data_IF_550296787069
#
_entry.id   IF_550296787069
#
_cell.length_a   1.000
_cell.length_b   1.000
_cell.length_c   1.000
_cell.angle_alpha   90.00
_cell.angle_beta   90.00
_cell.angle_gamma   90.00
#
_symmetry.space_group_name_H-M   'P 1'
#
loop_
_entity.id
_entity.type
_entity.pdbx_description
1 polymer ?
#
# COMPACT_ATOMS: atom_id res chain seq x y z
N UNK A 1 8.52 1.63 23.03
CA UNK A 1 7.94 2.96 22.95
C UNK A 1 6.65 2.42 21.64
N UNK A 2 5.78 2.49 22.44
CA UNK A 2 4.03 1.86 22.10
C UNK A 2 3.76 1.97 20.86
N UNK A 3 3.72 1.52 19.36
CA UNK A 3 2.75 2.21 18.60
C UNK A 3 1.60 2.70 19.26
N UNK A 4 1.59 3.95 18.39
CA UNK A 4 0.17 4.41 19.13
C UNK A 4 -0.71 3.87 17.89
N UNK A 5 -2.12 3.24 18.54
CA UNK A 5 -3.30 2.80 18.04
C UNK A 5 -3.67 3.46 16.41
N UNK A 6 -3.10 3.34 15.29
CA UNK A 6 -3.69 4.16 14.23
C UNK A 6 -5.04 3.95 13.74
N UNK A 7 -5.67 5.10 14.42
CA UNK A 7 -7.19 5.00 14.08
C UNK A 7 -7.38 5.26 12.64
N UNK A 8 -8.46 4.76 12.21
CA UNK A 8 -9.16 5.52 10.31
C UNK A 8 -9.41 7.25 10.88
N UNK A 9 -8.31 8.08 10.24
CA UNK A 9 -8.87 9.35 10.12
C UNK A 9 -10.05 9.47 9.83
N UNK A 10 -11.03 10.50 10.46
CA UNK A 10 -12.09 10.69 9.70
C UNK A 10 -11.52 11.84 8.50
N UNK A 11 -11.46 11.49 7.58
CA UNK A 11 -11.38 11.78 5.85
C UNK A 11 -12.27 13.29 5.57
N UNK A 12 -12.64 13.79 6.50
CA UNK A 12 -13.76 14.83 5.84
C UNK A 12 -13.05 16.25 6.48
N UNK A 13 -11.46 16.08 6.81
CA UNK A 13 -10.53 17.77 7.30
C UNK A 13 -9.59 17.75 6.06
N UNK A 14 -10.36 17.99 4.80
CA UNK A 14 -9.60 19.04 3.78
C UNK A 14 -9.36 19.83 4.58
N UNK A 15 -8.00 20.74 4.59
CA UNK A 15 -7.00 21.46 5.47
C UNK A 15 -7.58 22.63 4.80
N UNK A 16 -8.47 23.18 4.41
CA UNK A 16 -8.65 25.10 4.47
C UNK A 16 -9.49 25.53 5.32
N UNK A 17 -9.42 26.21 6.32
CA UNK A 17 -9.65 27.52 7.21
C UNK A 17 -10.54 27.48 8.58
N UNK A 18 -10.23 27.74 9.61
CA UNK A 18 -10.45 28.42 10.44
C UNK A 18 -9.58 29.32 11.05
N UNK A 19 -8.97 30.59 10.53
CA UNK A 19 -8.23 31.60 11.57
C UNK A 19 -9.40 31.78 12.10
N UNK A 20 -8.95 32.06 13.76
CA UNK A 20 -9.77 32.43 15.00
C UNK A 20 -8.10 33.32 15.51
N UNK A 21 -7.97 34.49 15.49
CA UNK A 21 -6.75 34.91 16.13
C UNK A 21 -7.61 35.56 17.58
N UNK A 22 -7.31 35.36 18.56
CA UNK A 22 -6.90 35.76 19.63
C UNK A 22 -6.04 35.40 20.44
N UNK A 23 -4.91 35.94 20.79
CA UNK A 23 -3.42 36.11 21.77
C UNK A 23 -2.35 35.97 21.70
N UNK A 24 -1.52 37.24 21.54
CA UNK A 24 -0.26 37.03 21.63
C UNK A 24 0.38 36.98 22.54
N UNK A 25 1.15 35.68 22.92
CA UNK A 25 2.49 35.88 23.61
C UNK A 25 3.84 34.89 22.79
N UNK A 26 4.49 36.28 22.66
CA UNK A 26 6.12 35.93 21.88
C UNK A 26 6.47 34.90 23.00
N UNK A 27 7.27 34.27 22.19
CA UNK A 27 9.14 33.69 22.55
C UNK A 27 8.10 32.23 22.70
N UNK A 28 8.08 31.25 22.17
CA UNK A 28 9.05 29.59 21.93
C UNK A 28 8.60 28.89 20.15
N UNK A 29 9.74 28.90 19.75
CA UNK A 29 9.43 28.32 18.02
C UNK A 29 8.73 28.20 17.44
N UNK A 30 8.97 29.21 16.71
CA UNK A 30 8.00 28.70 15.09
C UNK A 30 8.45 27.60 14.78
N UNK A 31 7.71 26.30 15.01
CA UNK A 31 7.92 24.96 14.25
C UNK A 31 7.23 25.47 13.01
N UNK A 32 8.36 26.23 11.85
CA UNK A 32 8.07 25.74 10.83
C UNK A 32 7.42 24.95 10.33
N UNK A 33 6.39 24.57 10.63
CA UNK A 33 5.56 23.31 10.33
C UNK A 33 5.84 23.21 8.39
N UNK A 34 6.89 22.90 7.91
CA UNK A 34 6.82 22.87 6.37
C UNK A 34 5.91 22.00 6.29
N UNK A 35 4.93 22.55 5.37
CA UNK A 35 4.00 21.53 4.63
C UNK A 35 4.95 20.88 3.71
N UNK A 36 4.92 19.71 3.73
CA UNK A 36 5.81 18.73 2.63
C UNK A 36 5.04 19.09 0.67
N UNK A 37 6.61 18.97 0.71
CA UNK A 37 5.88 19.72 -0.92
C UNK A 37 5.80 18.70 -1.49
N UNK A 38 5.18 18.51 -3.24
CA UNK A 38 4.77 18.08 -3.73
C UNK A 38 5.78 17.61 -4.64
N UNK A 39 6.03 16.49 -5.12
CA UNK A 39 7.43 15.98 -5.75
C UNK A 39 6.86 15.13 -7.24
N UNK A 40 6.82 15.41 -8.79
CA UNK A 40 5.90 14.82 -9.23
C UNK A 40 6.66 13.94 -10.06
N UNK A 41 5.76 13.04 -10.37
CA UNK A 41 6.23 12.16 -11.17
C UNK A 41 5.30 11.26 -12.43
N UNK A 42 6.10 11.30 -13.44
CA UNK A 42 5.30 10.90 -14.77
C UNK A 42 6.32 10.37 -15.44
N UNK A 43 5.43 8.89 -16.48
CA UNK A 43 6.57 7.48 -16.91
C UNK A 43 6.75 8.18 -18.00
N UNK A 44 6.25 9.25 -18.83
CA UNK A 44 6.04 9.67 -20.37
C UNK A 44 6.06 10.94 -20.35
N UNK A 45 5.93 12.33 -19.59
CA UNK A 45 5.62 13.67 -19.40
C UNK A 45 7.03 14.14 -18.77
N UNK A 46 6.37 15.64 -18.60
CA UNK A 46 6.72 16.68 -17.80
C UNK A 46 6.90 16.28 -16.33
N UNK A 47 7.55 15.87 -15.45
CA UNK A 47 7.84 15.43 -14.07
C UNK A 47 9.00 15.86 -13.41
N UNK A 48 9.11 16.00 -12.18
CA UNK A 48 10.48 16.19 -11.36
C UNK A 48 11.19 14.80 -11.72
N UNK A 49 10.48 13.47 -11.44
CA UNK A 49 10.70 12.42 -12.09
C UNK A 49 10.52 11.46 -12.72
N UNK A 50 10.77 10.36 -13.73
CA UNK A 50 10.25 9.34 -14.46
C UNK A 50 9.77 8.20 -13.59
N UNK A 51 10.35 7.93 -12.98
CA UNK A 51 10.42 6.99 -11.42
C UNK A 51 10.05 7.13 -10.52
N UNK A 52 9.08 6.57 -9.54
CA UNK A 52 8.56 6.53 -7.90
C UNK A 52 9.48 6.22 -7.15
N UNK A 53 10.81 5.44 -7.22
CA UNK A 53 11.72 4.77 -6.53
C UNK A 53 12.43 6.48 -6.31
N UNK A 54 13.02 7.17 -7.36
CA UNK A 54 13.70 8.25 -7.45
C UNK A 54 13.32 9.30 -6.73
N UNK A 55 11.99 9.61 -6.79
CA UNK A 55 11.09 10.46 -6.33
C UNK A 55 11.17 10.22 -4.55
N UNK A 56 11.05 8.93 -4.20
CA UNK A 56 11.33 8.44 -2.84
C UNK A 56 12.56 8.76 -2.47
N UNK A 57 13.05 8.40 -2.94
CA UNK A 57 14.74 8.21 -2.23
C UNK A 57 15.07 10.43 -2.38
N UNK A 58 14.37 11.12 -3.04
CA UNK A 58 14.28 12.93 -3.18
C UNK A 58 13.85 13.35 -2.40
N UNK A 59 12.51 12.60 -1.54
CA UNK A 59 11.57 13.21 -0.55
C UNK A 59 11.90 13.31 1.07
N UNK A 60 11.48 13.82 1.75
CA UNK A 60 11.63 14.20 3.35
C UNK A 60 10.32 13.73 4.24
N UNK A 61 10.14 12.96 5.23
CA UNK A 61 9.27 13.38 6.30
C UNK A 61 8.19 14.62 5.51
N UNK A 62 6.85 13.69 5.60
CA UNK A 62 5.85 14.75 5.33
C UNK A 62 5.68 15.16 3.87
N UNK A 63 6.79 15.21 2.85
CA UNK A 63 6.22 15.53 1.94
C UNK A 63 5.56 14.25 0.50
N UNK A 64 5.03 14.70 -0.52
CA UNK A 64 3.76 13.86 -1.46
C UNK A 64 4.64 13.48 -2.60
N UNK A 65 4.73 12.34 -2.37
CA UNK A 65 4.94 11.74 -4.41
C UNK A 65 3.46 11.79 -5.07
N UNK A 66 3.01 12.36 -6.14
CA UNK A 66 2.57 12.55 -6.42
C UNK A 66 2.00 11.72 -8.21
N UNK A 67 1.63 10.88 -8.40
CA UNK A 67 2.12 10.21 -9.61
C UNK A 67 1.08 10.46 -10.62
N UNK A 68 1.36 10.36 -12.09
CA UNK A 68 0.41 10.85 -13.05
C UNK A 68 -0.14 9.44 -13.25
N UNK A 69 -1.44 9.78 -14.26
CA UNK A 69 -2.07 8.66 -14.71
C UNK A 69 -0.58 7.83 -15.73
N UNK A 70 -0.76 6.37 -15.96
CA UNK A 70 0.66 5.97 -16.59
C UNK A 70 0.51 4.87 -16.13
N UNK A 71 1.62 4.04 -17.11
CA UNK A 71 1.97 2.73 -16.88
C UNK A 71 3.25 2.09 -16.11
N UNK A 72 3.68 2.11 -15.03
CA UNK A 72 5.12 2.59 -14.57
C UNK A 72 5.50 0.47 -14.56
N UNK A 73 6.40 0.69 -15.08
CA UNK A 73 6.83 -0.30 -15.21
C UNK A 73 8.43 -0.56 -15.48
N UNK A 74 9.33 -1.31 -14.96
CA UNK A 74 10.92 -1.23 -14.80
C UNK A 74 11.55 -1.00 -13.51
N UNK A 75 12.49 -0.86 -13.71
CA UNK A 75 13.48 -0.27 -12.12
C UNK A 75 12.99 0.82 -12.13
N UNK A 76 13.09 1.27 -10.22
CA UNK A 76 12.46 2.19 -9.83
C UNK A 76 10.72 2.28 -10.01
N UNK A 77 10.42 1.53 -10.86
CA UNK A 77 8.92 1.65 -11.04
C UNK A 77 8.18 0.02 -10.27
N UNK A 78 8.79 -0.52 -9.42
CA UNK A 78 8.92 -2.03 -8.75
C UNK A 78 9.30 -2.44 -7.81
N UNK A 79 9.01 -3.24 -6.71
CA UNK A 79 9.71 -3.52 -5.60
C UNK A 79 10.20 -2.11 -4.79
N UNK A 80 8.99 -1.23 -4.44
CA UNK A 80 8.97 -0.07 -4.29
C UNK A 80 9.28 0.10 -2.90
N UNK A 81 9.95 0.61 -2.47
CA UNK A 81 10.56 0.99 -1.07
C UNK A 81 10.60 2.37 -0.74
N UNK A 82 9.71 2.58 0.64
CA UNK A 82 9.11 3.88 1.22
C UNK A 82 10.58 4.37 2.35
N UNK A 83 11.63 3.55 2.44
CA UNK A 83 12.48 3.45 3.08
C UNK A 83 12.46 3.92 4.37
N UNK A 84 11.62 3.79 5.12
CA UNK A 84 11.15 4.21 6.44
C UNK A 84 10.45 5.37 6.96
N UNK A 85 10.53 6.20 5.39
CA UNK A 85 10.18 7.58 5.68
C UNK A 85 8.13 7.74 5.74
N UNK A 86 7.89 8.88 6.52
CA UNK A 86 6.64 9.18 6.69
C UNK A 86 6.15 10.29 5.80
N UNK A 87 6.27 9.81 4.58
CA UNK A 87 5.70 10.24 3.30
C UNK A 87 4.33 9.72 2.69
N UNK A 88 3.80 10.58 1.51
CA UNK A 88 2.42 10.29 1.15
C UNK A 88 3.03 9.61 -0.68
N UNK A 89 2.88 8.56 -0.72
CA UNK A 89 3.04 8.71 -1.98
C UNK A 89 1.40 8.08 -2.77
N UNK A 90 0.58 9.12 -3.77
CA UNK A 90 -0.70 8.78 -4.44
C UNK A 90 -0.97 9.32 -5.83
N UNK A 91 -2.10 8.99 -6.37
CA UNK A 91 -1.90 9.00 -7.81
C UNK A 91 -2.92 10.69 -7.60
N UNK A 92 -2.65 11.49 -8.89
CA UNK A 92 -3.19 13.29 -8.76
C UNK A 92 -4.41 12.83 -8.06
N UNK A 93 -5.56 11.78 -8.18
CA UNK A 93 -6.73 11.76 -7.57
C UNK A 93 -6.78 10.50 -7.04
N UNK A 94 -6.81 10.44 -5.73
CA UNK A 94 -6.90 8.51 -5.45
C UNK A 94 -8.26 8.78 -4.35
N UNK A 95 -9.19 9.66 -5.04
CA UNK A 95 -10.75 9.42 -5.03
C UNK A 95 -11.44 9.46 -6.69
N UNK A 96 -10.95 9.69 -7.38
CA UNK A 96 -11.73 9.14 -8.69
C UNK A 96 -11.10 7.64 -9.33
N UNK A 97 -12.44 6.81 -9.28
CA UNK A 97 -11.71 5.41 -9.61
C UNK A 97 -11.01 5.19 -11.32
N UNK A 98 -11.28 5.86 -11.62
CA UNK A 98 -11.05 6.41 -13.32
C UNK A 98 -9.33 6.49 -13.41
N UNK A 99 -8.69 7.85 -12.40
CA UNK A 99 -7.12 7.81 -12.14
C UNK A 99 -6.82 6.79 -11.43
N UNK A 100 -7.25 6.29 -10.42
CA UNK A 100 -7.28 5.03 -9.57
C UNK A 100 -6.52 3.99 -10.86
N UNK A 101 -7.71 3.81 -11.56
CA UNK A 101 -7.64 2.94 -12.95
C UNK A 101 -6.60 2.71 -14.06
N UNK A 102 -6.17 4.33 -14.23
CA UNK A 102 -5.11 4.65 -14.86
C UNK A 102 -3.66 4.95 -14.69
N UNK A 103 -3.49 4.99 -12.67
CA UNK A 103 -2.40 4.90 -12.61
C UNK A 103 -1.68 3.44 -11.93
N UNK A 104 -1.13 3.33 -13.02
CA UNK A 104 -0.61 1.95 -12.98
C UNK A 104 0.97 1.44 -13.01
N UNK A 105 0.70 0.23 -11.55
CA UNK A 105 2.05 -0.48 -11.09
C UNK A 105 1.90 -1.61 -11.50
N UNK A 106 2.80 -1.67 -13.10
CA UNK A 106 2.80 -3.22 -13.09
C UNK A 106 3.80 -3.64 -13.43
N UNK A 107 4.04 -4.69 -12.51
CA UNK A 107 5.67 -5.31 -11.72
C UNK A 107 5.91 -6.66 -12.80
N UNK A 108 5.15 -6.59 -13.98
CA UNK A 108 5.66 -7.66 -14.91
C UNK A 108 6.39 -8.60 -13.81
N UNK A 109 6.28 -9.17 -13.01
CA UNK A 109 7.05 -10.67 -12.06
C UNK A 109 6.28 -11.68 -13.00
N UNK A 110 7.63 -12.23 -13.04
CA UNK A 110 7.98 -13.35 -13.58
C UNK A 110 8.79 -14.76 -13.29
N UNK A 111 8.64 -15.88 -13.52
CA UNK A 111 8.91 -16.86 -12.43
C UNK A 111 10.55 -16.55 -12.86
N UNK A 112 11.09 -16.66 -13.79
CA UNK A 112 12.36 -16.23 -13.77
C UNK A 112 13.09 -14.67 -13.11
N UNK A 113 12.38 -13.89 -12.96
CA UNK A 113 12.51 -12.38 -12.84
C UNK A 113 11.30 -11.80 -11.46
N UNK A 114 11.11 -12.40 -10.76
CA UNK A 114 9.64 -12.49 -9.28
C UNK A 114 10.49 -10.76 -9.11
N UNK A 115 8.98 -9.66 -9.27
CA UNK A 115 8.60 -8.28 -8.78
C UNK A 115 7.39 -8.12 -8.70
N UNK A 116 7.51 -7.31 -7.56
CA UNK A 116 6.05 -6.83 -6.40
C UNK A 116 5.94 -5.51 -6.76
N UNK A 117 4.70 -4.84 -6.24
CA UNK A 117 4.60 -3.43 -6.41
C UNK A 117 5.26 -2.60 -5.53
N UNK A 118 5.07 -3.13 -3.93
CA UNK A 118 5.55 -2.17 -2.80
C UNK A 118 6.12 -3.46 -2.09
N UNK A 119 7.15 -3.05 -1.41
CA UNK A 119 7.58 -3.39 0.04
C UNK A 119 8.24 -2.51 1.31
N UNK A 120 7.27 -2.69 1.77
CA UNK A 120 7.38 -2.03 3.18
C UNK A 120 8.05 -2.33 4.01
N UNK A 121 9.55 -2.31 4.67
CA UNK A 121 10.18 -2.87 5.35
C UNK A 121 11.11 -2.21 6.37
N UNK A 122 11.28 -0.83 6.22
CA UNK A 122 12.06 0.27 6.88
C UNK A 122 11.21 0.70 8.09
N UNK A 123 10.29 -0.06 8.59
CA UNK A 123 10.03 0.39 10.23
C UNK A 123 9.04 1.46 9.97
N UNK A 124 8.13 1.76 8.33
CA UNK A 124 7.04 2.29 8.30
C UNK A 124 5.53 2.24 9.03
N UNK A 125 5.37 3.94 9.74
CA UNK A 125 3.86 3.71 10.49
C UNK A 125 2.87 3.95 9.33
N UNK A 126 1.72 4.55 10.36
CA UNK A 126 0.84 4.88 9.19
C UNK A 126 0.88 6.26 8.48
N UNK A 127 1.68 6.87 9.00
CA UNK A 127 2.26 7.96 8.41
C UNK A 127 3.16 7.82 7.23
N UNK A 128 3.87 6.65 6.76
CA UNK A 128 3.60 6.22 5.38
C UNK A 128 2.10 5.34 4.64
N UNK A 129 2.06 6.70 3.47
CA UNK A 129 0.62 6.66 2.82
C UNK A 129 0.43 5.93 1.50
N UNK A 130 0.51 4.84 0.94
CA UNK A 130 0.01 4.63 -0.03
C UNK A 130 -1.40 4.90 -0.52
N UNK A 131 -1.77 5.38 -1.49
CA UNK A 131 -2.99 6.34 -1.63
C UNK A 131 -3.33 6.29 -3.49
N UNK A 132 -4.61 5.25 -4.10
CA UNK A 132 -5.07 5.70 -5.32
C UNK A 132 -4.06 5.14 -6.28
N UNK A 133 -3.42 3.66 -6.09
CA UNK A 133 -2.80 3.58 -7.29
C UNK A 133 -3.04 1.62 -7.31
N UNK A 134 -3.24 1.49 -9.08
CA UNK A 134 -3.48 0.24 -9.21
C UNK A 134 -2.27 -0.45 -9.41
N UNK A 135 -2.26 -1.68 -8.90
CA UNK A 135 -0.77 -2.63 -8.77
C UNK A 135 -1.24 -4.02 -8.84
N UNK A 136 -0.66 -4.27 -10.73
CA UNK A 136 -1.01 -5.48 -10.71
C UNK A 136 0.44 -5.84 -11.32
N UNK A 137 0.59 -7.39 -11.63
CA UNK A 137 1.11 -8.61 -12.53
C UNK A 137 2.29 -8.65 -11.36
N UNK A 138 2.07 -8.30 -9.99
CA UNK A 138 3.27 -9.09 -9.24
C UNK A 138 3.51 -10.41 -8.90
N UNK A 139 4.30 -10.94 -9.09
CA UNK A 139 4.90 -12.65 -9.06
C UNK A 139 6.13 -12.81 -7.80
N UNK A 140 6.16 -12.96 -6.80
CA UNK A 140 7.04 -13.76 -5.86
C UNK A 140 7.21 -14.82 -5.40
N UNK A 141 8.12 -15.23 -5.25
CA UNK A 141 8.51 -16.70 -4.52
C UNK A 141 8.32 -16.61 -3.04
N UNK A 142 8.08 -17.91 -2.72
CA UNK A 142 7.66 -18.27 -1.75
C UNK A 142 6.76 -17.58 -0.87
N UNK A 143 6.70 -16.98 0.25
CA UNK A 143 6.01 -16.55 1.54
C UNK A 143 5.57 -15.03 1.26
N UNK A 144 6.51 -14.24 0.17
CA UNK A 144 6.68 -12.96 0.14
C UNK A 144 5.03 -12.47 -0.47
N UNK A 145 4.30 -11.19 -0.84
CA UNK A 145 3.50 -10.77 -0.93
C UNK A 145 3.93 -10.96 -2.03
N UNK A 146 2.93 -10.91 -3.52
CA UNK A 146 2.97 -10.85 -5.02
C UNK A 146 3.06 -9.29 -5.26
N UNK A 147 1.85 -8.56 -4.83
CA UNK A 147 1.52 -7.05 -4.60
C UNK A 147 2.35 -6.61 -4.08
N UNK A 148 1.85 -6.48 -2.68
CA UNK A 148 2.41 -5.63 -1.48
C UNK A 148 3.35 -6.98 -0.42
N UNK A 149 4.19 -6.32 0.03
CA UNK A 149 4.79 -7.15 0.96
C UNK A 149 5.29 -6.01 2.21
N UNK A 150 4.24 -6.11 3.37
CA UNK A 150 4.70 -5.41 4.75
C UNK A 150 5.26 -6.31 5.69
N UNK A 151 6.72 -5.90 6.14
CA UNK A 151 7.11 -6.34 7.00
C UNK A 151 8.40 -5.65 8.36
N UNK A 152 7.44 -5.66 9.50
CA UNK A 152 7.83 -4.91 10.24
C UNK A 152 7.40 -3.70 10.50
N UNK A 153 6.47 -3.54 9.89
CA UNK A 153 6.01 -2.12 9.44
C UNK A 153 4.52 -2.12 9.39
N UNK A 154 3.95 -0.92 9.85
CA UNK A 154 2.14 -0.80 9.76
C UNK A 154 2.08 0.37 8.85
N UNK A 155 2.16 1.10 7.81
CA UNK A 155 1.69 1.35 6.71
C UNK A 155 0.11 1.95 6.45
N UNK A 156 -0.40 3.24 6.18
CA UNK A 156 -1.58 2.93 5.57
C UNK A 156 -1.97 2.73 4.20
N UNK A 157 -2.60 2.30 3.68
CA UNK A 157 -3.00 1.31 1.72
C UNK A 157 -4.18 2.16 2.02
N UNK A 158 -4.49 3.18 1.13
CA UNK A 158 -6.22 3.06 0.77
C UNK A 158 -6.29 3.66 -0.73
N UNK A 159 -7.54 3.56 -1.13
CA UNK A 159 -8.53 3.87 -2.64
C UNK A 159 -7.58 3.24 -3.59
N UNK A 160 -6.86 1.69 -3.23
CA UNK A 160 -5.84 1.22 -4.14
C UNK A 160 -6.61 -0.14 -4.75
N UNK A 161 -6.23 -0.33 -6.18
CA UNK A 161 -6.88 -1.83 -6.97
C UNK A 161 -5.62 -2.50 -6.15
N UNK A 162 -5.71 -4.03 -6.73
CA UNK A 162 -4.24 -4.76 -5.99
C UNK A 162 -5.10 -6.03 -6.80
N UNK A 163 -4.39 -5.93 -8.24
CA UNK A 163 -5.35 -7.13 -8.81
C UNK A 163 -4.03 -8.07 -9.29
N UNK A 164 -4.32 -9.72 -9.86
CA UNK A 164 -3.69 -9.86 -11.00
C UNK A 164 -1.95 -10.26 -10.17
N UNK A 165 -1.71 -10.23 -9.00
CA UNK A 165 -0.56 -10.51 -8.33
C UNK A 165 -0.63 -11.94 -7.71
N UNK A 166 -0.17 -12.47 -7.69
CA UNK A 166 0.06 -13.83 -7.51
C UNK A 166 1.74 -13.91 -6.46
N UNK A 167 1.66 -15.46 -5.56
CA UNK A 167 3.36 -15.87 -5.49
C UNK A 167 2.87 -17.63 -6.38
N UNK A 168 4.05 -17.98 -6.61
CA UNK A 168 4.39 -18.66 -7.64
C UNK A 168 4.98 -19.76 -6.03
N UNK A 169 4.62 -21.40 -6.54
CA UNK A 169 5.08 -22.00 -5.07
C UNK A 169 4.86 -23.66 -5.78
N UNK A 170 5.92 -24.08 -4.75
CA UNK A 170 6.81 -25.39 -5.33
C UNK A 170 6.65 -26.81 -3.88
N UNK A 171 5.65 -26.47 -3.29
CA UNK A 171 5.46 -27.13 -2.33
C UNK A 171 5.25 -26.72 -0.84
N UNK A 172 4.07 -27.18 -0.30
CA UNK A 172 3.59 -26.57 0.85
C UNK A 172 3.94 -25.21 1.60
N UNK A 173 3.00 -24.32 1.73
CA UNK A 173 3.67 -23.54 2.72
C UNK A 173 2.01 -22.15 2.42
N UNK A 174 1.80 -21.52 3.36
CA UNK A 174 0.84 -20.51 3.66
C UNK A 174 1.25 -18.70 2.83
N UNK A 175 1.03 -18.49 1.66
CA UNK A 175 1.21 -17.26 1.26
C UNK A 175 0.05 -16.47 0.52
N UNK A 176 0.85 -14.72 0.39
CA UNK A 176 0.25 -13.75 0.19
C UNK A 176 -0.48 -13.76 -1.12
N UNK A 177 -1.05 -13.94 -1.98
CA UNK A 177 -0.90 -13.32 -3.42
C UNK A 177 -1.16 -11.79 -3.59
N UNK A 178 -2.14 -10.59 -3.22
CA UNK A 178 -2.34 -9.75 -3.15
C UNK A 178 -1.82 -8.83 -2.34
N UNK A 179 -1.70 -8.73 -0.62
CA UNK A 179 -1.17 -8.12 0.01
C UNK A 179 -0.72 -9.08 1.34
N UNK A 180 0.47 -9.46 1.75
CA UNK A 180 1.27 -10.21 2.76
C UNK A 180 1.92 -9.48 4.27
N UNK A 181 1.01 -9.73 4.99
CA UNK A 181 1.88 -9.02 6.46
C UNK A 181 2.35 -9.76 6.91
N UNK A 182 3.59 -9.54 7.69
CA UNK A 182 4.54 -10.26 8.00
C UNK A 182 5.35 -9.87 9.60
N UNK A 183 5.05 -10.19 10.70
CA UNK A 183 6.22 -10.00 11.64
C UNK A 183 5.81 -8.98 12.68
N UNK A 184 4.66 -8.92 13.04
CA UNK A 184 4.01 -7.89 14.00
C UNK A 184 3.81 -6.84 13.06
N UNK A 185 3.26 -7.00 11.93
CA UNK A 185 3.12 -5.92 10.77
C UNK A 185 1.81 -5.40 10.96
N UNK A 186 1.05 -4.05 11.56
CA UNK A 186 -0.43 -3.59 11.49
C UNK A 186 -1.14 -2.74 11.07
N UNK A 187 -0.74 -2.81 9.73
CA UNK A 187 -1.26 -1.73 8.54
C UNK A 187 -2.53 -1.45 8.09
N UNK A 188 -3.14 -0.68 8.15
CA UNK A 188 -4.52 0.10 7.74
C UNK A 188 -4.40 -0.08 6.59
N UNK A 189 -5.52 -0.71 5.98
CA UNK A 189 -6.30 -0.51 4.74
C UNK A 189 -7.06 -0.41 4.20
N UNK A 190 -7.91 0.55 3.72
CA UNK A 190 -9.06 1.43 3.49
C UNK A 190 -9.38 1.54 2.12
N UNK A 191 -10.55 1.18 1.97
CA UNK A 191 -11.31 1.37 0.78
C UNK A 191 -10.36 0.86 -0.51
N UNK A 192 -9.81 -0.51 -0.28
CA UNK A 192 -9.26 -1.21 -1.56
C UNK A 192 -10.09 -2.04 -2.21
N UNK A 193 -9.93 -2.51 -3.42
CA UNK A 193 -10.08 -3.56 -3.96
C UNK A 193 -9.38 -4.63 -4.53
N UNK A 194 -9.17 -5.46 -3.42
CA UNK A 194 -8.16 -6.73 -3.39
C UNK A 194 -8.95 -8.02 -4.20
N UNK A 195 -8.29 -8.03 -5.81
CA UNK A 195 -9.35 -9.10 -6.30
C UNK A 195 -8.39 -9.84 -7.70
N UNK A 196 -8.89 -10.82 -7.71
CA UNK A 196 -7.72 -11.58 -8.85
C UNK A 196 -6.28 -11.72 -8.49
N UNK A 197 -5.99 -11.95 -7.33
CA UNK A 197 -5.06 -12.26 -6.98
C UNK A 197 -4.54 -13.96 -6.17
N UNK A 198 -3.57 -14.88 -6.39
CA UNK A 198 -3.91 -15.78 -6.71
C UNK A 198 -2.49 -16.07 -6.02
N UNK A 199 -2.21 -17.42 -4.91
CA UNK A 199 -1.49 -17.90 -3.91
C UNK A 199 -2.06 -19.23 -3.15
N UNK A 200 -1.00 -19.97 -2.70
CA UNK A 200 -1.16 -21.46 -1.80
C UNK A 200 -2.41 -20.78 -0.52
N UNK A 201 -1.99 -19.69 -0.22
CA UNK A 201 -3.47 -19.33 1.02
C UNK A 201 -3.61 -18.24 1.52
N UNK A 202 -4.38 -17.41 1.35
CA UNK A 202 -4.39 -15.83 1.42
C UNK A 202 -4.61 -15.35 0.06
N UNK A 203 -4.73 -15.99 -1.33
CA UNK A 203 -4.84 -15.26 -2.24
C UNK A 203 -4.86 -13.27 -2.06
N UNK A 204 -5.86 -13.60 -1.41
CA UNK A 204 -6.47 -11.83 -1.24
C UNK A 204 -5.22 -11.00 -0.59
N UNK A 205 -5.48 -11.45 0.92
CA UNK A 205 -4.61 -10.81 2.34
C UNK A 205 -4.22 -12.26 3.00
N UNK A 206 -2.97 -12.33 2.96
CA UNK A 206 -2.09 -13.33 3.77
C UNK A 206 -1.73 -12.47 4.98
N UNK A 207 -1.96 -12.82 6.90
CA UNK A 207 -0.81 -12.49 7.15
C UNK A 207 -0.65 -13.35 8.25
N UNK A 208 0.58 -13.25 8.85
CA UNK A 208 1.54 -14.03 9.46
C UNK A 208 2.02 -13.14 11.41
N UNK A 209 1.63 -13.52 12.23
CA UNK A 209 2.44 -13.11 13.32
C UNK A 209 2.16 -11.05 13.03
N UNK A 210 0.60 -10.94 12.57
CA UNK A 210 -0.11 -9.44 12.48
C UNK A 210 -0.95 -9.62 12.32
N UNK A 211 -1.49 -8.48 12.68
CA UNK A 211 -3.33 -7.92 13.01
C UNK A 211 -3.53 -6.68 12.13
N UNK A 212 -3.79 -6.78 10.78
CA UNK A 212 -4.14 -5.72 9.95
C UNK A 212 -5.66 -5.35 10.03
N UNK A 213 -5.84 -4.34 9.98
CA UNK A 213 -6.91 -3.24 10.15
C UNK A 213 -7.57 -3.13 8.70
N UNK A 214 -8.72 -3.99 8.28
CA UNK A 214 -9.11 -3.81 6.78
C UNK A 214 -10.76 -3.24 6.87
N UNK A 215 -10.87 -1.86 6.21
CA UNK A 215 -12.27 -1.34 6.71
C UNK A 215 -12.64 -0.95 4.86
N UNK A 216 -14.13 -1.20 4.80
CA UNK A 216 -14.30 -0.80 3.55
C UNK A 216 -13.93 -1.29 2.41
N UNK A 217 -13.64 -2.09 2.62
CA UNK A 217 -12.40 -3.08 1.73
C UNK A 217 -13.30 -4.50 0.97
N UNK A 218 -12.89 -4.32 -0.66
CA UNK A 218 -13.95 -5.44 -1.62
C UNK A 218 -12.86 -6.52 -1.73
N UNK A 219 -12.80 -7.75 -0.88
CA UNK A 219 -11.67 -9.09 -0.94
C UNK A 219 -12.16 -9.85 -1.74
N UNK A 220 -12.32 -9.71 -3.42
CA UNK A 220 -13.02 -10.58 -3.75
C UNK A 220 -12.44 -11.29 -5.32
N UNK A 221 -13.03 -12.81 -6.39
CA UNK A 221 -11.95 -13.50 -6.91
C UNK A 221 -11.10 -13.96 -6.47
N UNK A 222 -10.34 -13.95 -5.91
CA UNK A 222 -8.79 -14.65 -5.45
C UNK A 222 -8.93 -16.45 -5.31
N UNK A 223 -7.59 -16.66 -5.71
CA UNK A 223 -6.98 -17.73 -5.41
C UNK A 223 -6.50 -18.08 -4.45
N UNK A 224 -6.87 -19.47 -3.72
CA UNK A 224 -6.20 -19.85 -2.12
C UNK A 224 -7.00 -19.07 -1.41
N UNK A 225 -7.70 -18.25 -1.43
CA UNK A 225 -9.03 -18.38 -0.51
C UNK A 225 -8.46 -16.64 -0.27
N UNK A 226 -9.73 -15.84 0.09
CA UNK A 226 -10.16 -14.68 0.09
C UNK A 226 -8.83 -13.98 1.39
N UNK A 227 -8.83 -14.38 2.35
CA UNK A 227 -8.20 -13.72 4.09
C UNK A 227 -7.51 -15.14 3.81
N UNK A 228 -6.00 -15.52 4.59
CA UNK A 228 -5.28 -16.32 5.60
C UNK A 228 -4.91 -15.76 6.48
N UNK A 229 -4.97 -15.76 7.68
CA UNK A 229 -4.44 -15.98 8.89
C UNK A 229 -3.56 -16.39 9.89
N UNK A 230 -2.30 -17.01 10.12
CA UNK A 230 -1.28 -17.84 10.81
C UNK A 230 -0.83 -16.95 11.80
N UNK A 231 -0.63 -17.04 12.95
CA UNK A 231 -0.47 -16.81 14.32
C UNK A 231 -1.11 -14.82 14.70
N UNK A 232 -2.15 -14.93 13.92
CA UNK A 232 -2.13 -13.36 13.54
C UNK A 232 -4.09 -12.95 13.27
N UNK A 233 -4.11 -12.31 13.34
CA UNK A 233 -5.77 -11.97 13.38
C UNK A 233 -6.26 -10.46 12.59
N UNK A 234 -6.51 -10.71 11.27
CA UNK A 234 -7.34 -9.39 10.59
C UNK A 234 -8.78 -9.05 10.71
N UNK A 235 -8.65 -7.57 10.95
CA UNK A 235 -9.80 -7.16 11.51
C UNK A 235 -10.37 -6.57 10.21
N UNK A 236 -11.77 -6.90 10.25
CA UNK A 236 -12.72 -6.40 9.59
C UNK A 236 -13.54 -5.39 9.56
N UNK A 237 -13.93 -4.58 9.01
CA UNK A 237 -15.12 -3.78 9.30
C UNK A 237 -15.37 -3.18 7.76
N UNK A 238 -16.70 -3.71 7.98
CA UNK A 238 -18.12 -3.05 6.83
C UNK A 238 -16.91 -3.51 5.31
N UNK A 239 -16.31 -4.28 5.21
CA UNK A 239 -16.27 -5.48 4.42
C UNK A 239 -17.08 -6.15 2.87
N UNK A 240 -16.72 -6.46 2.24
CA UNK A 240 -17.16 -7.39 1.17
C UNK A 240 -16.08 -8.39 1.06
N UNK A 241 -16.05 -9.95 1.10
CA UNK A 241 -15.50 -10.60 0.70
C UNK A 241 -16.43 -11.74 0.30
N UNK A 242 -16.07 -11.95 -1.31
CA UNK A 242 -17.17 -13.15 -2.17
C UNK A 242 -15.91 -13.36 -3.33
N UNK A 243 -17.09 -14.62 -3.55
CA UNK A 243 -16.21 -15.60 -5.10
C UNK A 243 -14.64 -16.10 -4.66
N UNK A 244 -14.20 -16.06 -3.56
CA UNK A 244 -12.51 -16.58 -3.09
C UNK A 244 -12.55 -17.65 -3.10
N UNK A 245 -12.07 -18.86 -3.67
CA UNK A 245 -11.70 -20.09 -3.80
C UNK A 245 -10.75 -20.55 -3.27
N UNK A 246 -10.54 -21.87 -2.36
CA UNK A 246 -9.26 -22.30 -2.30
C UNK A 246 -9.22 -23.04 -3.00
N UNK A 247 -7.64 -23.32 -3.55
CA UNK A 247 -7.06 -24.05 -5.12
C UNK A 247 -7.63 -25.66 -4.38
N UNK A 248 -7.32 -26.54 -4.97
CA UNK A 248 -7.60 -28.17 -4.30
C UNK A 248 -6.44 -28.64 -3.64
N UNK A 249 -5.23 -28.16 -3.47
CA UNK A 249 -4.24 -28.28 -2.80
C UNK A 249 -4.34 -27.89 -1.14
N UNK A 250 -5.05 -27.17 -0.72
CA UNK A 250 -5.24 -26.89 0.81
C UNK A 250 -6.48 -27.33 1.21
#
# INVERSE_FOLDING_TARGET
LSGGDCVPGDLSRDGRTEFEDFGIFADDWLHVVTEGRIITVDDDGPADFNNIQAAIEDANDGDVVEVQPGIYTGNGNRDIDFLGKAITVRSIDPHDPNIVAATVIDCNGAWMDGHRGFHFHGGEDCNSVLSGLSIKNGLAWGEDGGGILIENSSPTIQNCVISDNSTYFAGMGDLGGGICCKNSSNPVIVNCAINDNSAGGGGGIFCWDSTPKVVHCTVANNSGGGVYCWQGAAEFQDCLITDNIMDSTG
#
